data_IF_257429821846
#
_entry.id   IF_257429821846
#
_cell.length_a   1.000
_cell.length_b   1.000
_cell.length_c   1.000
_cell.angle_alpha   90.00
_cell.angle_beta   90.00
_cell.angle_gamma   90.00
#
_symmetry.space_group_name_H-M   'P 1'
#
loop_
_entity.id
_entity.type
_entity.pdbx_description
1 polymer ?
#
# COMPACT_ATOMS: atom_id res chain seq x y z
N UNK A 1 3.96 14.85 12.07
CA UNK A 1 4.52 15.04 11.05
C UNK A 1 5.04 14.02 10.31
N UNK A 2 5.01 13.84 9.45
CA UNK A 2 5.65 12.87 8.13
C UNK A 2 7.05 13.07 8.33
N UNK A 3 7.85 12.76 9.51
CA UNK A 3 9.39 12.93 9.52
C UNK A 3 9.91 11.93 8.20
N UNK A 4 10.44 13.26 6.99
CA UNK A 4 11.52 12.63 5.97
C UNK A 4 11.29 12.66 4.97
N UNK A 5 10.27 12.84 4.54
CA UNK A 5 10.21 12.14 3.12
C UNK A 5 9.96 13.85 2.26
N UNK A 6 10.72 13.64 1.26
CA UNK A 6 11.21 15.23 0.64
C UNK A 6 10.58 14.84 -0.76
N UNK A 7 10.23 15.78 -1.65
CA UNK A 7 9.59 15.38 -3.38
C UNK A 7 10.64 15.45 -3.81
N UNK A 8 11.12 13.84 -4.80
CA UNK A 8 12.60 13.93 -5.50
C UNK A 8 12.32 14.86 -6.52
N UNK A 9 11.36 15.95 -6.91
CA UNK A 9 10.96 16.70 -8.08
C UNK A 9 11.63 17.86 -7.59
N UNK A 10 11.25 18.49 -6.42
CA UNK A 10 11.29 19.67 -6.20
C UNK A 10 12.03 19.62 -5.00
N UNK A 11 12.61 19.01 -3.90
CA UNK A 11 12.91 18.73 -3.00
C UNK A 11 12.08 19.54 -1.66
N UNK A 12 11.00 20.31 -1.73
CA UNK A 12 9.93 20.48 -0.78
C UNK A 12 9.11 19.18 0.01
N UNK A 13 8.69 19.65 1.16
CA UNK A 13 8.14 18.77 2.00
C UNK A 13 7.06 17.68 1.26
N UNK A 14 6.82 16.48 1.63
CA UNK A 14 5.97 16.03 1.13
C UNK A 14 4.49 15.85 2.47
N UNK A 15 3.52 16.34 1.62
CA UNK A 15 2.39 16.18 2.89
C UNK A 15 1.15 14.96 2.47
N UNK A 16 0.97 14.81 3.74
CA UNK A 16 0.02 13.59 3.76
C UNK A 16 -1.49 13.75 3.98
N UNK A 17 -2.76 13.72 2.81
CA UNK A 17 -3.16 13.76 2.43
C UNK A 17 -4.60 12.52 2.53
N UNK A 18 -5.47 12.42 2.69
CA UNK A 18 -6.89 11.44 2.95
C UNK A 18 -7.91 12.29 1.52
N UNK A 19 -7.69 10.61 0.71
CA UNK A 19 -8.17 10.89 -0.47
C UNK A 19 -9.71 9.57 -0.25
N UNK A 20 -10.56 9.73 -1.66
CA UNK A 20 -11.40 9.16 -1.74
C UNK A 20 -11.08 7.54 -1.81
N UNK A 21 -10.08 6.92 -1.98
CA UNK A 21 -9.21 5.86 -2.17
C UNK A 21 -8.80 5.04 -0.87
N UNK A 22 -8.34 6.62 -0.17
CA UNK A 22 -7.42 6.41 1.32
C UNK A 22 -6.55 7.36 1.53
N UNK A 23 -5.31 7.16 2.41
CA UNK A 23 -4.34 8.18 2.58
C UNK A 23 -3.42 7.94 1.85
N UNK A 24 -2.95 9.38 0.77
CA UNK A 24 -2.11 9.33 -0.07
C UNK A 24 -0.87 10.70 0.12
N UNK A 25 0.72 10.56 0.13
CA UNK A 25 1.37 11.42 0.09
C UNK A 25 1.48 12.38 -1.07
N UNK A 26 1.34 13.67 -1.21
CA UNK A 26 1.23 14.32 -2.17
C UNK A 26 2.26 15.87 -1.71
N UNK A 27 2.90 16.30 -2.85
CA UNK A 27 3.77 17.51 -3.03
C UNK A 27 3.32 18.86 -1.93
N UNK A 28 4.03 19.06 -1.28
CA UNK A 28 3.59 20.90 -0.67
C UNK A 28 3.10 21.60 -2.16
N UNK A 29 4.12 21.86 -2.92
CA UNK A 29 3.47 22.52 -3.72
C UNK A 29 3.36 22.24 -5.07
N UNK A 30 1.99 21.53 -4.74
CA UNK A 30 1.19 21.07 -5.53
C UNK A 30 -0.08 22.33 -6.05
N UNK A 31 0.03 22.61 -7.46
CA UNK A 31 0.10 21.90 -8.62
C UNK A 31 0.94 22.09 -9.35
N UNK A 32 2.02 22.89 -8.89
CA UNK A 32 3.49 23.16 -9.52
C UNK A 32 4.35 21.90 -9.97
N UNK A 33 4.61 21.37 -8.90
CA UNK A 33 4.64 19.82 -9.01
C UNK A 33 3.86 19.00 -8.44
N UNK A 34 3.91 18.29 -10.14
CA UNK A 34 2.60 17.05 -9.67
C UNK A 34 3.24 15.69 -9.10
N UNK A 35 3.53 15.67 -7.72
CA UNK A 35 3.85 13.93 -7.56
C UNK A 35 2.97 13.58 -5.98
N UNK A 36 2.59 12.47 -6.26
CA UNK A 36 1.58 12.10 -5.50
C UNK A 36 2.02 10.24 -5.28
N UNK A 37 2.25 9.85 -4.22
CA UNK A 37 2.55 8.15 -3.99
C UNK A 37 0.76 8.01 -2.87
N UNK A 38 0.58 6.39 -2.98
CA UNK A 38 -0.28 6.03 -2.46
C UNK A 38 0.00 5.61 -1.22
N UNK A 39 -0.58 5.43 0.22
CA UNK A 39 0.31 4.75 1.30
C UNK A 39 -0.27 3.40 1.46
N UNK A 40 -1.24 3.07 1.01
CA UNK A 40 -2.07 1.75 1.06
C UNK A 40 -1.63 1.21 -0.25
N UNK A 41 -0.17 0.64 0.83
CA UNK A 41 0.12 -0.85 0.75
C UNK A 41 -0.43 -1.21 1.59
N UNK A 42 -1.46 -2.46 0.36
CA UNK A 42 -1.89 -3.48 1.71
C UNK A 42 -1.20 -4.05 2.18
N UNK A 43 -0.64 -4.25 3.41
CA UNK A 43 0.47 -4.78 4.40
C UNK A 43 0.54 -6.07 3.98
N UNK A 44 1.75 -6.26 3.10
CA UNK A 44 2.59 -6.83 2.53
C UNK A 44 2.60 -8.32 4.43
N UNK A 45 1.76 -8.57 4.62
CA UNK A 45 1.87 -9.65 5.40
C UNK A 45 3.41 -10.87 4.95
N UNK A 46 4.06 -10.77 4.57
CA UNK A 46 4.97 -11.79 4.42
C UNK A 46 5.15 -12.67 5.54
N UNK A 47 3.45 -13.10 5.91
CA UNK A 47 3.83 -14.27 6.88
C UNK A 47 3.51 -15.63 5.58
N UNK A 48 4.02 -16.71 6.08
CA UNK A 48 4.36 -17.78 6.08
C UNK A 48 3.37 -18.76 5.82
N UNK A 49 2.72 -19.04 4.70
CA UNK A 49 1.51 -19.97 5.05
C UNK A 49 1.76 -21.54 6.08
N UNK A 50 1.33 -20.96 7.13
CA UNK A 50 1.70 -22.34 7.86
C UNK A 50 0.96 -23.66 7.78
N UNK A 51 0.26 -24.03 6.41
CA UNK A 51 0.15 -25.12 6.10
C UNK A 51 0.62 -25.67 4.82
N UNK A 52 1.03 -25.04 3.95
CA UNK A 52 2.39 -25.71 3.21
C UNK A 52 4.06 -24.87 3.36
N UNK A 53 4.24 -24.15 4.28
CA UNK A 53 5.17 -23.61 4.52
C UNK A 53 6.19 -22.97 3.51
N UNK A 54 5.75 -23.02 2.56
CA UNK A 54 6.45 -22.79 0.99
C UNK A 54 5.82 -21.66 0.34
N UNK A 55 4.07 -21.41 0.40
CA UNK A 55 3.65 -20.39 -0.08
C UNK A 55 3.42 -19.26 0.69
N UNK A 56 3.12 -17.91 0.12
CA UNK A 56 3.21 -16.87 1.27
C UNK A 56 1.30 -16.42 1.63
N UNK A 57 0.93 -16.18 2.63
CA UNK A 57 -0.81 -15.44 2.64
C UNK A 57 -0.63 -14.08 1.86
N UNK A 58 -1.28 -13.81 0.55
CA UNK A 58 -1.63 -12.67 0.08
C UNK A 58 -2.87 -12.32 0.68
N UNK A 59 -3.06 -10.94 0.58
CA UNK A 59 -4.17 -10.35 0.20
C UNK A 59 -4.89 -10.54 -0.87
N UNK A 60 -6.26 -10.98 -0.52
CA UNK A 60 -7.51 -11.28 -1.65
C UNK A 60 -8.69 -10.67 -1.31
N UNK A 61 -9.24 -9.83 -2.89
CA UNK A 61 -10.38 -9.65 -2.49
C UNK A 61 -11.66 -10.59 -2.76
N UNK A 62 -12.66 -10.57 -1.72
CA UNK A 62 -13.90 -11.28 -1.96
C UNK A 62 -14.81 -10.50 -2.66
N UNK A 63 -15.87 -11.57 -3.25
CA UNK A 63 -16.85 -11.19 -4.20
C UNK A 63 -17.69 -9.90 -3.65
N UNK A 64 -17.50 -9.78 -2.02
CA UNK A 64 -18.61 -9.59 -1.21
C UNK A 64 -17.67 -8.40 -1.15
N UNK A 65 -16.77 -7.82 -1.28
CA UNK A 65 -15.88 -7.04 -1.31
C UNK A 65 -14.89 -6.69 0.11
N UNK A 66 -15.02 -7.85 1.06
CA UNK A 66 -13.89 -8.03 2.15
C UNK A 66 -12.60 -8.73 1.92
N UNK A 67 -11.67 -7.93 2.21
CA UNK A 67 -10.27 -8.91 2.02
C UNK A 67 -10.10 -9.63 2.59
N UNK A 68 -9.80 -10.97 2.89
CA UNK A 68 -8.92 -12.26 2.78
C UNK A 68 -7.68 -12.55 2.99
N UNK A 69 -7.04 -13.26 3.54
CA UNK A 69 -5.55 -13.76 3.35
C UNK A 69 -5.99 -15.48 2.66
N UNK A 70 -5.12 -15.33 1.93
CA UNK A 70 -5.32 -16.78 0.98
C UNK A 70 -3.73 -17.32 0.65
N UNK A 71 -3.28 -18.52 0.79
CA UNK A 71 -1.97 -19.13 0.34
C UNK A 71 -2.08 -18.94 -1.43
N UNK A 72 -0.96 -18.18 -1.97
CA UNK A 72 -0.59 -17.73 -3.05
C UNK A 72 -0.27 -19.26 -3.97
N UNK A 73 -0.44 -20.52 -3.41
CA UNK A 73 -0.54 -21.49 -4.03
C UNK A 73 -1.60 -22.19 -4.03
N UNK A 74 -2.54 -21.62 -3.67
CA UNK A 74 -4.23 -22.10 -3.26
C UNK A 74 -4.89 -22.26 -5.15
N UNK A 75 -5.37 -23.18 -5.89
CA UNK A 75 -5.89 -24.50 -4.20
C UNK A 75 -5.50 -25.86 -3.98
N UNK A 76 -3.68 -25.61 -4.86
CA UNK A 76 -3.14 -26.77 -4.54
C UNK A 76 -2.09 -26.69 -3.26
N UNK A 77 -2.14 -25.92 -2.76
CA UNK A 77 -1.96 -25.56 -1.12
C UNK A 77 -3.35 -26.00 -0.40
#
# INVERSE_FOLDING_TARGET
MLEGQLCPKCGAELVLGQGRYGMFVACSEYPEYEHTETIDKPDEITLTCPQCQSGKLVAQRSRYGKTFHACDRYPDC
#
